data_IF_865893682644
#
_entry.id   IF_865893682644
#
_cell.length_a   1.000
_cell.length_b   1.000
_cell.length_c   1.000
_cell.angle_alpha   90.00
_cell.angle_beta   90.00
_cell.angle_gamma   90.00
#
_symmetry.space_group_name_H-M   'P 1'
#
loop_
_entity.id
_entity.type
_entity.pdbx_description
1 polymer ?
#
# COMPACT_ATOMS: atom_id res chain seq x y z
N UNK A 1 0.48 -17.18 -2.05
CA UNK A 1 0.34 -15.78 -3.12
C UNK A 1 -0.77 -15.03 -2.60
N UNK A 2 -0.69 -13.65 -2.80
CA UNK A 2 -1.38 -12.67 -1.79
C UNK A 2 -2.14 -12.16 -3.58
N UNK A 3 -3.80 -12.66 -3.30
CA UNK A 3 -4.25 -11.91 -4.56
C UNK A 3 -4.69 -10.92 -3.90
N UNK A 4 -4.44 -9.79 -4.79
CA UNK A 4 -4.53 -8.67 -4.93
C UNK A 4 -6.24 -8.10 -6.31
N UNK A 5 -7.02 -7.77 -5.29
CA UNK A 5 -8.46 -7.19 -6.25
C UNK A 5 -7.80 -6.30 -7.42
N UNK A 6 -8.49 -6.15 -8.52
CA UNK A 6 -8.58 -4.93 -9.50
C UNK A 6 -9.39 -4.30 -9.52
N UNK A 7 -8.92 -3.53 -8.58
CA UNK A 7 -9.77 -2.30 -7.96
C UNK A 7 -9.26 -0.81 -8.73
N UNK A 8 -7.85 -1.25 -8.60
CA UNK A 8 -6.68 -0.31 -9.96
C UNK A 8 -6.41 -1.27 -10.87
N UNK A 9 -5.94 -0.81 -11.69
CA UNK A 9 -4.89 -1.28 -12.90
C UNK A 9 -3.51 -1.24 -12.35
N UNK A 10 -2.65 -2.34 -12.29
CA UNK A 10 -1.52 -2.53 -12.04
C UNK A 10 -0.80 -0.95 -12.70
N UNK A 11 -0.56 -0.14 -13.87
CA UNK A 11 -0.28 0.67 -14.13
C UNK A 11 -1.18 2.28 -12.96
N UNK A 12 -2.27 2.38 -12.82
CA UNK A 12 -2.68 3.23 -12.09
C UNK A 12 -2.28 3.17 -10.51
N UNK A 13 -1.49 2.07 -10.23
CA UNK A 13 -0.97 1.92 -8.83
C UNK A 13 0.12 2.24 -9.13
N UNK A 14 0.90 1.82 -10.24
CA UNK A 14 2.42 2.75 -10.37
C UNK A 14 2.33 4.03 -10.56
N UNK A 15 1.17 4.41 -11.66
CA UNK A 15 1.43 6.38 -11.55
C UNK A 15 1.13 6.86 -10.19
N UNK A 16 -0.07 6.26 -9.43
CA UNK A 16 0.00 6.86 -8.06
C UNK A 16 1.37 6.49 -7.14
N UNK A 17 1.72 5.74 -7.18
CA UNK A 17 2.91 5.53 -6.24
C UNK A 17 3.87 6.50 -6.49
N UNK A 18 3.79 7.44 -7.76
CA UNK A 18 4.64 7.68 -8.58
C UNK A 18 4.52 9.79 -8.46
N UNK A 19 3.67 10.04 -8.12
CA UNK A 19 2.55 11.30 -8.24
C UNK A 19 1.92 11.91 -6.97
N UNK A 20 1.89 10.42 -5.88
CA UNK A 20 1.74 11.35 -4.77
C UNK A 20 2.46 11.71 -4.23
N UNK A 21 1.77 13.17 -3.50
CA UNK A 21 2.74 14.12 -2.57
C UNK A 21 2.72 13.41 -1.40
N UNK A 22 2.33 12.30 -0.43
CA UNK A 22 2.36 11.69 0.31
C UNK A 22 3.31 10.89 0.29
N UNK A 23 4.44 11.08 1.07
CA UNK A 23 5.65 9.99 0.63
C UNK A 23 4.96 8.71 1.69
N UNK A 24 3.86 8.27 2.42
CA UNK A 24 3.87 7.35 3.04
C UNK A 24 2.47 6.99 2.26
N UNK A 25 1.19 7.67 1.96
CA UNK A 25 0.48 7.08 0.57
C UNK A 25 1.45 6.48 -0.96
N UNK A 26 2.39 6.90 -0.75
CA UNK A 26 3.15 6.41 -2.06
C UNK A 26 3.91 5.19 -1.55
N UNK A 27 4.14 4.91 -0.89
CA UNK A 27 5.21 3.22 -0.11
C UNK A 27 3.41 2.37 -0.16
N UNK A 28 2.33 2.46 0.14
CA UNK A 28 1.63 1.81 0.14
C UNK A 28 1.04 1.37 -1.41
N UNK A 29 1.31 2.82 -2.29
CA UNK A 29 0.96 2.33 -3.48
C UNK A 29 1.70 1.41 -3.97
N UNK A 30 3.04 1.71 -3.91
CA UNK A 30 4.23 0.83 -4.33
C UNK A 30 4.26 -0.57 -3.80
N UNK A 31 3.69 -0.91 -2.66
CA UNK A 31 3.69 -2.25 -2.15
C UNK A 31 2.32 -3.24 -2.78
N UNK A 32 1.36 -2.23 -2.96
CA UNK A 32 0.16 -2.81 -3.63
C UNK A 32 0.52 -2.89 -5.06
N UNK A 33 1.44 -2.53 -5.72
CA UNK A 33 1.91 -2.41 -7.11
C UNK A 33 2.61 -3.72 -7.50
N UNK A 34 3.80 -3.70 -6.34
CA UNK A 34 4.34 -4.91 -6.55
C UNK A 34 3.76 -6.30 -6.24
N UNK A 35 2.75 -6.31 -5.39
CA UNK A 35 2.02 -7.48 -5.14
C UNK A 35 0.72 -7.61 -6.14
N UNK A 36 0.08 -6.79 -6.90
CA UNK A 36 -0.35 -6.48 -8.41
C UNK A 36 0.55 -7.40 -9.51
N UNK A 37 1.74 -7.21 -9.60
CA UNK A 37 2.43 -7.85 -10.20
C UNK A 37 3.32 -9.32 -10.19
N UNK A 38 2.33 -9.72 -9.10
CA UNK A 38 2.55 -11.51 -9.00
C UNK A 38 4.02 -11.30 -8.07
N UNK A 39 4.55 -10.40 -7.93
CA UNK A 39 5.13 -10.85 -6.28
C UNK A 39 4.96 -10.96 -5.27
N UNK A 40 5.91 -12.07 -4.27
CA UNK A 40 5.70 -12.45 -3.35
C UNK A 40 6.06 -11.54 -2.15
N UNK A 41 5.48 -11.65 -0.99
CA UNK A 41 5.32 -10.85 0.07
C UNK A 41 6.73 -10.36 0.22
N UNK A 42 7.55 -11.60 1.24
CA UNK A 42 8.74 -11.85 0.69
C UNK A 42 9.93 -10.96 0.23
N UNK A 43 9.57 -10.87 -1.54
CA UNK A 43 10.42 -9.85 -2.22
C UNK A 43 9.92 -8.87 -2.29
N UNK A 44 8.92 -8.45 -2.27
CA UNK A 44 7.87 -6.85 -1.37
C UNK A 44 8.76 -6.45 -0.17
N UNK A 45 8.97 -6.93 0.80
CA UNK A 45 9.13 -7.12 2.02
C UNK A 45 10.39 -6.51 1.60
N UNK A 46 11.79 -7.42 1.45
CA UNK A 46 12.89 -7.16 1.05
C UNK A 46 12.90 -5.98 0.13
N UNK A 47 11.96 -5.31 -0.83
CA UNK A 47 12.35 -4.31 -1.72
C UNK A 47 11.59 -2.82 -0.97
N UNK A 48 10.72 -3.19 -0.03
CA UNK A 48 10.07 -1.70 0.42
C UNK A 48 10.37 -1.73 1.66
N UNK A 49 10.84 -2.78 2.19
CA UNK A 49 11.31 -3.09 3.94
C UNK A 49 10.60 -2.93 4.85
N UNK A 50 9.47 -3.19 4.23
CA UNK A 50 8.01 -3.40 5.13
C UNK A 50 8.40 -4.83 5.79
N UNK A 51 7.53 -5.31 6.79
CA UNK A 51 7.33 -6.63 7.56
C UNK A 51 6.23 -7.63 6.70
N UNK A 52 6.46 -8.51 6.55
CA UNK A 52 5.46 -9.71 5.73
C UNK A 52 3.58 -9.27 6.30
N UNK A 53 4.09 -9.26 7.22
CA UNK A 53 2.47 -9.66 8.45
C UNK A 53 1.67 -8.34 7.52
N UNK A 54 2.71 -7.26 7.76
CA UNK A 54 1.96 -5.66 7.62
C UNK A 54 1.49 -6.08 5.52
N UNK A 55 2.49 -6.01 5.58
CA UNK A 55 1.95 -6.45 3.74
C UNK A 55 0.82 -7.15 3.51
N UNK A 56 0.49 -8.32 4.13
CA UNK A 56 -0.57 -9.65 4.15
C UNK A 56 -1.92 -8.78 4.16
N UNK A 57 -1.48 -7.59 5.85
CA UNK A 57 -2.81 -6.67 6.24
C UNK A 57 -3.04 -5.31 4.98
N UNK A 58 -2.25 -5.14 4.38
CA UNK A 58 -2.45 -4.17 3.48
C UNK A 58 -2.98 -4.70 2.60
N UNK A 59 -2.99 -5.83 1.93
CA UNK A 59 -3.00 -6.02 0.76
C UNK A 59 -4.61 -6.74 0.97
N UNK A 60 -5.08 -7.48 2.23
CA UNK A 60 -6.07 -7.47 2.91
C UNK A 60 -7.58 -6.67 3.02
N UNK A 61 -6.76 -5.50 3.53
CA UNK A 61 -7.71 -4.15 3.39
C UNK A 61 -7.88 -3.23 1.96
N UNK A 62 -6.99 -3.22 1.37
CA UNK A 62 -7.20 -3.37 -0.10
C UNK A 62 -8.05 -3.59 -1.02
N UNK A 63 -8.16 -5.15 -0.33
CA UNK A 63 -8.92 -5.92 -1.52
C UNK A 63 -10.73 -5.82 -1.14
N UNK A 64 -10.73 -5.50 0.83
CA UNK A 64 -11.76 -5.26 1.40
C UNK A 64 -12.80 -4.18 0.88
N UNK A 65 -11.66 -2.83 0.94
CA UNK A 65 -12.12 -1.75 0.53
C UNK A 65 -12.20 -0.81 0.01
N UNK A 66 -10.97 -1.10 -0.97
CA UNK A 66 -10.89 -0.46 -2.38
C UNK A 66 -9.48 0.27 -1.93
N UNK A 67 -9.15 0.98 -3.37
CA UNK A 67 -7.97 2.26 -3.30
C UNK A 67 -8.35 3.40 -2.06
N UNK A 68 -9.20 3.55 -1.52
CA UNK A 68 -9.82 4.73 -0.68
C UNK A 68 -9.21 4.72 0.93
N UNK A 69 -8.76 3.22 1.10
CA UNK A 69 -7.82 3.32 2.09
C UNK A 69 -6.62 3.37 2.47
N UNK A 70 -6.10 3.28 1.17
CA UNK A 70 -4.44 3.91 0.53
C UNK A 70 -3.83 5.38 0.52
N UNK A 71 -5.24 6.22 0.23
CA UNK A 71 -5.40 7.47 -0.25
C UNK A 71 -4.94 8.48 0.77
N UNK A 72 -4.75 9.24 0.48
CA UNK A 72 -5.46 10.59 1.77
C UNK A 72 -6.34 11.24 1.66
N UNK A 73 -6.74 10.56 3.21
CA UNK A 73 -8.03 11.31 3.71
C UNK A 73 -7.52 12.31 4.39
N UNK A 74 -6.45 12.89 4.11
CA UNK A 74 -6.52 14.61 4.95
C UNK A 74 -7.27 15.71 4.04
N UNK A 75 -7.66 15.38 3.01
CA UNK A 75 -8.16 16.56 2.63
C UNK A 75 -9.64 16.57 2.33
N UNK A 76 -10.29 15.61 2.69
CA UNK A 76 -11.69 15.04 2.41
C UNK A 76 -12.41 14.68 3.73
N UNK A 77 -11.78 13.76 4.50
CA UNK A 77 -12.47 13.37 5.72
C UNK A 77 -11.56 12.94 6.65
N UNK A 78 -12.03 13.78 7.95
CA UNK A 78 -11.63 13.81 9.02
C UNK A 78 -11.14 11.96 9.76
N UNK A 79 -11.23 11.50 9.26
CA UNK A 79 -10.89 10.07 9.48
C UNK A 79 -9.31 9.77 9.86
N UNK A 80 -9.00 9.72 11.17
CA UNK A 80 -7.92 9.17 12.11
C UNK A 80 -6.94 8.76 11.06
N UNK A 81 -5.17 9.22 10.95
CA UNK A 81 -3.74 8.79 10.88
C UNK A 81 -3.83 7.38 10.69
N UNK A 82 -3.67 6.77 9.85
CA UNK A 82 -2.84 5.68 9.62
C UNK A 82 -1.24 6.05 8.85
N UNK A 83 -0.34 6.66 9.65
CA UNK A 83 1.06 7.14 9.29
C UNK A 83 1.31 7.08 11.40
N UNK A 84 0.65 5.65 11.75
CA UNK A 84 1.67 5.34 13.25
C UNK A 84 2.97 5.49 12.98
N UNK A 85 4.09 6.52 12.58
CA UNK A 85 5.42 6.58 13.33
C UNK A 85 5.48 5.71 14.03
N UNK A 86 5.63 4.58 13.96
CA UNK A 86 6.42 3.01 15.08
C UNK A 86 7.32 2.41 14.14
N UNK A 87 8.68 3.79 13.89
CA UNK A 87 9.81 2.77 14.17
C UNK A 87 9.92 1.42 12.63
N UNK A 88 10.74 2.00 12.03
CA UNK A 88 11.74 1.52 10.65
C UNK A 88 12.43 1.02 11.86
N UNK A 89 12.82 -0.28 12.62
CA UNK A 89 13.72 -1.21 12.67
C UNK A 89 14.15 -0.69 14.14
N UNK A 90 13.99 -1.55 15.07
CA UNK A 90 13.97 -2.25 16.39
C UNK A 90 12.58 -1.65 17.69
#
# INVERSE_FOLDING_TARGET
MAHIAEHLSVEELGRRARTSEDACAARHYQAIWLLAQGQTVAEVAAVTGFVSRWLEQLARRYNQFGPDVLGDRRRRNGASQMCSRKTWLV
#
